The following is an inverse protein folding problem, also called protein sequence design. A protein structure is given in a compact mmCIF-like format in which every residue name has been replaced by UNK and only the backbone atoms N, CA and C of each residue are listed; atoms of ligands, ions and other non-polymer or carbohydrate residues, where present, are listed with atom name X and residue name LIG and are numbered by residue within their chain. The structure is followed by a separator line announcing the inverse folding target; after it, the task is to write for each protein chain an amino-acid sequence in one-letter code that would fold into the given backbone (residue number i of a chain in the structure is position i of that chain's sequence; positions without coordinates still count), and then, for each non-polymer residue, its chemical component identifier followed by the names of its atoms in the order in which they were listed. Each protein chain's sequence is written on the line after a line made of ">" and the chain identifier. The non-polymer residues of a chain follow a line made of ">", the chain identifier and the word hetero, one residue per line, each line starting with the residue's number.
data_IF_656483243071
#
_entry.id   IF_656483243071
#
_cell.length_a   1.000
_cell.length_b   1.000
_cell.length_c   1.000
_cell.angle_alpha   90.00
_cell.angle_beta   90.00
_cell.angle_gamma   90.00
#
_symmetry.space_group_name_H-M   'P 1'
#
loop_
_entity.id
_entity.type
_entity.pdbx_description
1 polymer ?
#
# COMPACT_ATOMS: atom_id res chain seq x y z
N UNK A 1 -29.72 7.86 58.25
CA UNK A 1 -28.93 7.40 57.86
C UNK A 1 -28.69 7.96 56.30
N UNK A 2 -27.76 8.56 56.04
CA UNK A 2 -27.85 9.51 54.70
C UNK A 2 -27.00 8.38 53.79
N UNK A 3 -27.63 8.19 52.62
CA UNK A 3 -26.38 7.54 51.84
C UNK A 3 -26.56 8.50 50.46
N UNK A 4 -24.95 9.13 50.43
CA UNK A 4 -24.18 9.77 49.70
C UNK A 4 -24.09 8.90 48.56
N UNK A 5 -24.88 9.27 47.45
CA UNK A 5 -24.53 8.71 45.76
C UNK A 5 -23.22 9.75 44.89
N UNK A 6 -22.31 8.90 45.57
CA UNK A 6 -21.44 9.35 44.31
C UNK A 6 -22.16 9.31 42.86
N UNK A 7 -22.31 10.18 42.18
CA UNK A 7 -22.30 9.94 40.89
C UNK A 7 -20.93 10.56 40.11
N UNK A 8 -20.29 9.06 39.32
CA UNK A 8 -19.11 9.65 38.77
C UNK A 8 -19.48 10.31 36.94
N UNK A 9 -18.89 11.48 36.93
CA UNK A 9 -19.71 11.94 35.54
C UNK A 9 -17.97 11.35 34.52
N UNK A 10 -18.43 10.85 34.15
CA UNK A 10 -17.58 9.95 32.91
C UNK A 10 -17.88 11.06 31.85
N UNK A 11 -16.20 12.04 31.68
CA UNK A 11 -15.87 12.93 30.35
C UNK A 11 -15.35 12.09 29.70
N UNK A 12 -15.77 11.79 28.47
CA UNK A 12 -15.76 11.64 27.11
C UNK A 12 -15.55 12.75 26.66
N UNK A 13 -13.64 12.47 26.38
CA UNK A 13 -12.97 13.35 25.50
C UNK A 13 -13.35 13.01 24.12
N UNK A 14 -13.98 13.34 23.71
CA UNK A 14 -14.22 13.00 21.75
C UNK A 14 -13.24 13.71 21.22
N UNK A 15 -11.56 12.63 21.00
CA UNK A 15 -10.95 13.24 20.10
C UNK A 15 -11.46 13.52 18.29
N UNK A 16 -11.73 14.46 18.69
CA UNK A 16 -11.90 14.94 16.91
C UNK A 16 -10.95 14.47 15.49
N UNK A 17 -10.99 13.03 15.29
CA UNK A 17 -10.10 12.93 14.08
C UNK A 17 -11.07 13.96 12.70
N UNK A 18 -9.68 14.49 12.96
CA UNK A 18 -9.77 15.22 11.43
C UNK A 18 -9.59 14.51 10.39
N UNK A 19 -10.33 14.80 9.60
CA UNK A 19 -9.98 13.66 8.30
C UNK A 19 -8.87 14.24 7.93
N UNK A 20 -7.68 13.33 7.26
CA UNK A 20 -6.18 13.67 6.92
C UNK A 20 -6.96 14.12 5.55
N UNK A 21 -6.11 15.45 5.67
CA UNK A 21 -6.59 16.04 3.90
C UNK A 21 -5.17 16.61 3.42
N UNK A 22 -5.34 15.64 1.99
CA UNK A 22 -4.28 15.77 1.07
C UNK A 22 -3.66 16.65 0.76
N UNK A 23 -2.45 17.35 0.84
CA UNK A 23 -1.86 18.48 0.53
C UNK A 23 -1.26 18.07 -1.07
N UNK A 24 -2.28 18.90 -1.75
CA UNK A 24 -2.07 18.69 -2.97
C UNK A 24 0.05 18.28 -3.49
N UNK A 25 0.48 19.48 -2.81
CA UNK A 25 1.95 19.79 -3.00
C UNK A 25 3.08 18.22 -2.54
N UNK A 26 2.10 17.85 -2.16
CA UNK A 26 2.72 16.20 -1.67
C UNK A 26 1.93 14.91 -2.60
N UNK A 27 1.45 14.93 -3.83
CA UNK A 27 0.86 14.03 -4.40
C UNK A 27 2.15 13.68 -5.55
N UNK A 28 2.95 12.16 -5.46
CA UNK A 28 4.44 11.75 -5.77
C UNK A 28 3.36 11.55 -7.51
N UNK A 29 2.49 10.49 -7.41
CA UNK A 29 1.94 10.05 -8.92
C UNK A 29 0.53 9.78 -8.78
N UNK A 30 -0.16 9.40 -9.69
CA UNK A 30 -1.22 8.91 -9.77
C UNK A 30 -1.54 8.21 -10.94
N UNK A 31 -2.89 7.59 -10.94
CA UNK A 31 -3.57 6.43 -11.71
C UNK A 31 -4.49 6.43 -11.74
N UNK A 32 -5.06 6.39 -13.30
CA UNK A 32 -6.76 6.23 -13.12
C UNK A 32 -7.32 4.85 -14.13
N UNK A 33 -7.94 4.67 -13.96
CA UNK A 33 -8.43 3.12 -14.62
C UNK A 33 -10.08 2.94 -13.86
N UNK A 34 -10.94 1.99 -14.30
CA UNK A 34 -12.20 1.43 -14.43
C UNK A 34 -11.96 -0.23 -13.49
N UNK A 35 -11.58 -0.08 -11.83
CA UNK A 35 -11.41 -0.80 -10.69
C UNK A 35 -12.81 -1.52 -10.19
N UNK A 36 -13.67 -0.89 -10.27
CA UNK A 36 -15.36 -1.16 -9.77
C UNK A 36 -16.28 -1.47 -11.07
N UNK A 37 -15.35 -1.82 -12.47
CA UNK A 37 -16.36 -1.97 -13.58
C UNK A 37 -17.86 -1.39 -13.65
N UNK A 38 -17.78 -0.20 -13.34
CA UNK A 38 -19.04 0.64 -13.29
C UNK A 38 -19.05 1.70 -15.00
N UNK A 39 -17.98 1.20 -15.70
CA UNK A 39 -17.83 2.24 -16.94
C UNK A 39 -17.21 3.60 -16.30
N UNK A 40 -17.01 4.28 -15.37
CA UNK A 40 -16.57 5.46 -15.28
C UNK A 40 -14.69 5.26 -14.29
N UNK A 41 -14.26 6.57 -15.01
CA UNK A 41 -13.12 6.61 -14.40
C UNK A 41 -12.68 6.84 -13.21
N UNK A 42 -12.38 6.27 -11.90
CA UNK A 42 -11.60 6.14 -10.73
C UNK A 42 -9.92 6.65 -10.40
N UNK A 43 -9.44 6.77 -9.35
CA UNK A 43 -8.57 7.94 -9.68
C UNK A 43 -7.99 7.03 -7.47
N UNK A 44 -6.46 6.57 -8.48
CA UNK A 44 -5.91 6.33 -7.52
C UNK A 44 -4.26 7.26 -7.50
N UNK A 45 -3.76 7.65 -5.90
CA UNK A 45 -2.74 8.71 -5.74
C UNK A 45 -1.79 8.10 -4.90
N UNK A 46 -0.22 8.28 -4.77
CA UNK A 46 0.56 7.93 -3.96
C UNK A 46 0.62 10.15 -3.68
N UNK A 47 1.15 10.01 -2.48
CA UNK A 47 1.00 11.21 -1.47
C UNK A 47 2.12 10.73 -0.59
N UNK A 48 2.66 11.54 -0.30
CA UNK A 48 3.84 11.97 0.31
C UNK A 48 3.48 11.77 2.20
N UNK A 49 4.14 11.35 3.19
CA UNK A 49 3.51 11.71 4.49
C UNK A 49 3.86 13.20 4.84
N UNK A 50 3.00 13.85 5.64
CA UNK A 50 3.18 15.07 6.62
C UNK A 50 4.65 15.57 6.97
N UNK A 51 5.03 14.31 7.87
CA UNK A 51 6.52 14.41 8.12
C UNK A 51 7.60 13.51 7.06
N UNK A 52 8.65 13.80 7.46
CA UNK A 52 9.71 13.53 6.56
C UNK A 52 10.04 12.38 7.05
N UNK A 53 10.56 11.37 6.69
CA UNK A 53 10.90 9.87 7.57
C UNK A 53 9.77 8.89 7.12
N UNK A 54 8.47 8.92 7.68
CA UNK A 54 7.97 8.27 7.46
C UNK A 54 7.44 7.53 5.96
N UNK A 55 6.57 6.72 5.75
CA UNK A 55 6.25 5.72 4.56
C UNK A 55 5.32 6.80 3.88
N UNK A 56 4.77 6.37 2.53
CA UNK A 56 4.20 7.10 1.42
C UNK A 56 2.79 6.45 1.68
N UNK A 57 1.79 6.91 1.48
CA UNK A 57 -0.04 7.01 1.41
C UNK A 57 -0.12 6.56 0.15
N UNK A 58 -1.65 5.70 0.26
CA UNK A 58 -2.06 5.30 -0.75
C UNK A 58 -3.67 5.58 -0.77
N UNK A 59 -3.96 6.85 -1.76
CA UNK A 59 -6.01 7.05 -1.35
C UNK A 59 -5.78 6.53 -2.91
N UNK A 60 -7.11 5.93 -2.89
CA UNK A 60 -7.98 5.44 -3.65
C UNK A 60 -9.40 5.63 -3.64
N UNK A 61 -9.94 6.76 -4.55
CA UNK A 61 -11.27 7.36 -5.10
C UNK A 61 -12.01 6.41 -6.46
N UNK A 62 -13.25 6.10 -5.93
CA UNK A 62 -14.06 6.03 -6.92
C UNK A 62 -14.87 7.04 -7.53
N UNK A 63 -15.11 6.82 -8.69
CA UNK A 63 -16.18 7.80 -9.41
C UNK A 63 -17.37 7.10 -9.24
N UNK A 64 -18.51 7.56 -9.02
CA UNK A 64 -19.99 7.69 -9.21
C UNK A 64 -20.33 7.73 -10.24
N UNK A 65 -21.30 6.56 -10.87
CA UNK A 65 -22.09 6.13 -12.31
C UNK A 65 -22.67 7.60 -12.58
N UNK A 66 -23.44 8.17 -11.92
CA UNK A 66 -24.40 9.56 -11.68
C UNK A 66 -23.89 10.63 -11.63
N UNK A 67 -22.74 10.63 -11.08
CA UNK A 67 -21.96 11.79 -10.77
C UNK A 67 -20.70 12.03 -11.12
N UNK A 68 -19.89 12.99 -11.27
CA UNK A 68 -18.62 13.48 -11.72
C UNK A 68 -17.78 13.63 -10.49
N UNK A 69 -18.13 13.45 -9.09
CA UNK A 69 -17.75 13.75 -7.89
C UNK A 69 -16.59 12.30 -7.83
N UNK A 70 -15.39 11.97 -7.27
CA UNK A 70 -14.60 11.48 -6.38
C UNK A 70 -15.49 11.27 -5.15
N UNK A 71 -15.30 9.49 -5.09
CA UNK A 71 -15.60 9.05 -3.07
C UNK A 71 -14.52 8.56 -2.85
N UNK A 72 -14.04 8.99 -2.17
CA UNK A 72 -12.65 8.10 -1.15
C UNK A 72 -13.83 7.01 -0.80
N UNK A 73 -12.51 5.77 -1.37
CA UNK A 73 -12.66 4.21 -1.06
C UNK A 73 -11.65 3.72 -0.65
N UNK A 74 -10.56 4.05 -0.67
CA UNK A 74 -9.44 3.36 0.13
C UNK A 74 -8.58 4.90 0.67
N UNK A 75 -7.92 4.65 2.35
CA UNK A 75 -7.09 5.37 2.67
C UNK A 75 -6.22 4.11 3.43
N UNK A 76 -4.96 4.15 2.63
CA UNK A 76 -3.68 3.73 3.52
C UNK A 76 -2.58 4.23 3.75
N UNK A 77 -2.01 4.87 4.87
CA UNK A 77 -0.82 5.91 5.19
C UNK A 77 0.28 4.77 5.46
N UNK A 78 1.41 5.21 5.22
CA UNK A 78 2.50 4.59 5.68
C UNK A 78 2.91 2.88 5.08
N UNK A 79 2.35 2.55 3.66
CA UNK A 79 2.80 1.57 2.68
C UNK A 79 4.01 1.30 2.00
N UNK A 80 4.05 2.42 1.41
CA UNK A 80 5.02 2.22 0.29
C UNK A 80 6.35 3.02 0.52
N UNK A 81 7.63 2.79 0.55
CA UNK A 81 8.76 2.88 1.44
C UNK A 81 9.41 3.65 -0.03
N UNK A 82 9.97 5.51 -0.07
CA UNK A 82 10.39 5.48 -1.12
C UNK A 82 10.51 7.15 -1.18
N UNK A 83 11.29 8.15 -1.73
CA UNK A 83 10.98 9.29 -1.73
C UNK A 83 9.45 10.15 -1.59
N UNK A 84 9.58 10.92 -0.66
CA UNK A 84 8.23 11.92 -0.56
C UNK A 84 8.06 13.08 -0.81
N UNK A 85 9.76 13.57 -1.82
CA UNK A 85 10.12 15.01 -1.82
C UNK A 85 11.56 14.97 -3.15
N UNK A 86 11.54 16.51 -3.89
CA UNK A 86 11.99 16.73 -5.11
C UNK A 86 13.46 16.22 -4.88
N UNK A 87 14.06 16.42 -3.26
CA UNK A 87 15.29 16.48 -3.09
C UNK A 87 15.65 14.88 -2.26
N UNK A 88 14.81 14.40 -2.75
CA UNK A 88 14.78 12.55 -2.68
C UNK A 88 16.31 12.07 -3.10
N UNK A 89 16.45 10.66 -2.85
CA UNK A 89 17.62 10.17 -2.81
C UNK A 89 17.81 9.12 -4.46
N UNK A 90 18.49 9.25 -5.52
CA UNK A 90 18.23 8.62 -7.04
C UNK A 90 18.26 7.13 -6.43
N UNK A 91 16.88 6.55 -7.08
CA UNK A 91 16.69 5.16 -6.84
C UNK A 91 16.10 4.40 -5.68
N UNK A 92 15.17 6.05 -5.72
CA UNK A 92 13.99 5.46 -4.39
C UNK A 92 12.72 5.97 -4.78
N UNK A 93 12.92 6.18 -5.85
CA UNK A 93 11.03 6.72 -6.61
C UNK A 93 10.49 5.81 -6.86
N UNK A 94 9.33 6.20 -5.80
CA UNK A 94 8.16 4.93 -6.11
C UNK A 94 7.07 5.70 -7.14
N UNK A 95 6.26 4.83 -7.82
CA UNK A 95 5.14 4.67 -8.89
C UNK A 95 3.82 3.95 -8.63
N UNK A 96 3.02 4.06 -9.04
CA UNK A 96 1.21 4.15 -9.40
C UNK A 96 1.13 4.41 -10.64
N UNK A 97 0.33 2.60 -10.76
CA UNK A 97 0.02 2.65 -12.37
C UNK A 97 -1.23 1.56 -12.99
N UNK A 98 -2.31 2.18 -13.51
CA UNK A 98 -3.43 1.03 -13.90
C UNK A 98 -2.97 -0.18 -14.79
N UNK A 99 -3.53 -1.02 -14.73
CA UNK A 99 -2.83 -2.18 -15.02
C UNK A 99 -4.12 -2.91 -15.97
N UNK A 100 -3.89 -3.26 -17.74
CA UNK A 100 -4.65 -3.60 -18.36
C UNK A 100 -5.96 -4.98 -17.31
N UNK A 101 -5.26 -5.41 -16.56
CA UNK A 101 -6.16 -7.06 -15.95
C UNK A 101 -7.33 -5.90 -14.72
N UNK A 102 -7.38 -4.79 -15.14
CA UNK A 102 -8.25 -3.78 -13.96
C UNK A 102 -7.71 -3.97 -12.81
N UNK A 103 -6.37 -4.12 -12.05
CA UNK A 103 -6.41 -3.48 -11.01
C UNK A 103 -4.90 -2.59 -11.06
N UNK A 104 -4.75 -1.92 -9.92
CA UNK A 104 -3.63 -1.08 -9.62
C UNK A 104 -2.14 -1.60 -9.05
N UNK A 105 -1.01 -1.17 -10.17
CA UNK A 105 0.68 -1.44 -9.45
C UNK A 105 1.19 -0.30 -8.67
N UNK A 106 1.66 -0.28 -7.57
CA UNK A 106 2.63 0.30 -6.55
C UNK A 106 3.69 -0.48 -6.33
N UNK A 107 4.59 0.51 -7.45
CA UNK A 107 6.11 0.50 -7.54
C UNK A 107 6.78 1.22 -6.35
N UNK A 108 7.81 0.35 -5.37
CA UNK A 108 8.96 1.25 -4.67
C UNK A 108 10.07 0.46 -4.82
N UNK A 109 11.44 0.81 -4.28
CA UNK A 109 12.43 0.15 -4.80
C UNK A 109 13.80 1.11 -3.95
N UNK A 110 14.93 0.13 -3.52
CA UNK A 110 16.06 1.17 -3.40
C UNK A 110 17.17 0.54 -4.24
N UNK A 111 17.73 1.44 -5.21
CA UNK A 111 18.48 0.61 -6.20
C UNK A 111 20.07 2.11 -6.11
N UNK A 112 19.85 3.01 -4.61
CA UNK A 112 20.44 4.18 -4.53
C UNK A 112 21.39 4.04 -3.55
N UNK A 113 20.62 3.27 -2.57
CA UNK A 113 21.49 3.16 -1.16
C UNK A 113 21.90 1.71 -0.76
N UNK A 114 23.29 2.11 -0.14
CA UNK A 114 23.77 0.71 0.80
C UNK A 114 23.93 -0.42 -0.08
N UNK A 115 24.10 -1.92 0.14
CA UNK A 115 24.82 -2.65 -0.31
C UNK A 115 23.96 -3.54 -1.00
N UNK A 116 22.40 -3.64 -0.62
CA UNK A 116 21.20 -4.47 -0.87
C UNK A 116 20.64 -3.57 -1.27
N UNK A 117 20.24 -3.47 -2.59
CA UNK A 117 18.97 -3.40 -3.75
C UNK A 117 17.51 -4.09 -3.77
N UNK A 118 17.10 -2.94 -4.14
CA UNK A 118 15.61 -4.26 -3.76
C UNK A 118 14.77 -3.55 -4.62
N UNK A 119 13.25 -4.48 -5.24
CA UNK A 119 12.79 -3.65 -5.68
C UNK A 119 11.52 -4.48 -5.12
N UNK A 120 10.13 -3.91 -5.31
CA UNK A 120 8.94 -4.25 -4.26
C UNK A 120 7.73 -3.70 -5.53
N UNK A 121 6.77 -5.07 -5.87
CA UNK A 121 5.29 -4.10 -6.50
C UNK A 121 4.18 -4.98 -5.99
N UNK A 122 3.14 -3.94 -5.31
CA UNK A 122 2.36 -4.21 -4.70
C UNK A 122 0.96 -4.17 -5.81
N UNK A 123 0.06 -5.61 -5.97
CA UNK A 123 -0.80 -5.19 -7.04
C UNK A 123 -1.64 -5.36 -6.04
N UNK A 124 -2.78 -4.52 -6.39
CA UNK A 124 -3.87 -4.20 -5.87
C UNK A 124 -5.26 -4.27 -6.59
N UNK A 125 -5.99 -5.20 -6.16
CA UNK A 125 -7.81 -5.80 -6.99
C UNK A 125 -9.06 -4.90 -6.41
N UNK A 126 -10.22 -4.24 -6.67
CA UNK A 126 -10.93 -4.27 -6.28
C UNK A 126 -12.19 -5.61 -5.94
N UNK A 127 -12.07 -6.08 -5.27
CA UNK A 127 -12.97 -7.51 -4.92
C UNK A 127 -14.11 -7.04 -3.19
N UNK A 128 -15.11 -7.29 -3.39
CA UNK A 128 -16.19 -7.37 -2.55
C UNK A 128 -16.19 -6.20 -1.63
N UNK A 129 -16.52 -4.75 -3.00
CA UNK A 129 -16.52 -3.81 -2.57
C UNK A 129 -15.44 -2.86 -1.57
N UNK A 130 -14.02 -3.45 -1.79
CA UNK A 130 -12.38 -3.41 -1.00
C UNK A 130 -11.61 -3.10 -2.34
N UNK A 131 -10.44 -2.31 -1.73
CA UNK A 131 -8.84 -2.63 -2.56
C UNK A 131 -8.78 -3.59 -1.45
N UNK A 132 -8.21 -4.39 -2.21
CA UNK A 132 -7.32 -5.57 -1.41
C UNK A 132 -6.15 -5.47 -2.15
N UNK A 133 -4.86 -6.31 -1.37
CA UNK A 133 -3.30 -6.84 -2.04
C UNK A 133 -4.26 -8.32 -2.81
N UNK A 134 -3.36 -8.11 -4.03
CA UNK A 134 -3.47 -9.42 -5.08
C UNK A 134 -2.91 -10.02 -5.04
N UNK A 135 -1.40 -9.19 -5.00
CA UNK A 135 -0.06 -10.03 -5.49
C UNK A 135 1.02 -9.07 -4.87
N UNK A 136 2.38 -9.48 -4.78
CA UNK A 136 3.43 -9.21 -3.85
C UNK A 136 4.37 -9.43 -4.67
N UNK A 137 5.02 -8.87 -5.21
CA UNK A 137 6.16 -9.14 -6.19
C UNK A 137 7.47 -8.23 -5.56
N UNK A 138 8.81 -9.30 -4.80
CA UNK A 138 9.84 -8.63 -4.83
C UNK A 138 11.20 -9.37 -5.35
N UNK A 139 12.08 -8.48 -5.29
CA UNK A 139 13.21 -8.85 -6.07
C UNK A 139 14.75 -7.91 -4.98
N UNK A 140 15.96 -8.57 -5.15
CA UNK A 140 16.80 -7.96 -4.28
C UNK A 140 18.03 -8.83 -4.88
N UNK A 141 18.84 -7.82 -4.84
CA UNK A 141 20.40 -8.34 -4.96
C UNK A 141 21.37 -7.49 -3.92
N UNK A 142 22.34 -8.69 -3.71
CA UNK A 142 24.15 -7.78 -2.95
C UNK A 142 24.68 -7.24 -3.97
N UNK A 143 25.15 -6.12 -3.93
CA UNK A 143 26.05 -5.34 -4.67
C UNK A 143 27.36 -6.18 -4.57
N UNK A 144 28.12 -6.73 -4.30
CA UNK A 144 29.11 -7.37 -3.56
C UNK A 144 29.24 -8.73 -3.22
N UNK A 145 28.40 -9.21 -3.27
CA UNK A 145 28.09 -10.92 -3.03
C UNK A 145 26.81 -11.09 -4.37
N UNK A 146 27.50 -11.58 -5.29
CA UNK A 146 26.58 -12.01 -7.03
C UNK A 146 25.63 -13.35 -6.32
N UNK A 147 26.02 -13.69 -5.48
CA UNK A 147 25.00 -15.18 -4.81
C UNK A 147 24.09 -14.60 -4.08
N UNK A 148 24.06 -13.72 -3.33
CA UNK A 148 22.74 -13.47 -2.55
C UNK A 148 22.25 -12.54 -3.31
N UNK A 149 21.28 -13.08 -3.87
CA UNK A 149 19.96 -12.57 -5.09
C UNK A 149 18.75 -12.97 -5.07
N UNK A 150 17.61 -12.79 -5.16
CA UNK A 150 16.78 -13.57 -5.07
C UNK A 150 15.55 -12.69 -5.69
N UNK A 151 14.30 -14.06 -6.09
CA UNK A 151 12.63 -13.02 -6.51
C UNK A 151 12.08 -13.57 -6.64
N UNK A 152 10.58 -13.35 -5.74
CA UNK A 152 9.93 -13.26 -5.23
C UNK A 152 8.24 -12.92 -5.96
N UNK A 153 7.63 -14.00 -6.53
CA UNK A 153 6.01 -13.52 -6.92
C UNK A 153 5.43 -14.29 -6.07
N UNK A 154 4.32 -13.93 -5.36
CA UNK A 154 3.17 -14.24 -4.67
C UNK A 154 2.02 -13.42 -4.50
N UNK A 155 1.36 -14.23 -5.17
CA UNK A 155 -0.46 -14.17 -5.47
C UNK A 155 -1.22 -14.59 -3.74
N UNK A 156 -1.54 -13.59 -3.81
CA UNK A 156 -2.06 -13.46 -1.80
C UNK A 156 -3.19 -14.08 -2.15
N UNK A 157 -4.08 -14.02 -3.09
CA UNK A 157 -5.31 -14.13 -3.06
C UNK A 157 -5.90 -15.63 -3.17
N UNK A 158 -4.45 -16.89 -3.90
CA UNK A 158 -4.35 -17.93 -4.00
C UNK A 158 -3.39 -18.84 -2.86
N UNK A 159 -2.57 -17.72 -2.29
CA UNK A 159 -1.87 -18.65 -1.69
C UNK A 159 -0.33 -18.74 -2.27
N UNK A 160 -0.63 -19.12 -3.92
CA UNK A 160 0.72 -19.16 -4.81
C UNK A 160 2.03 -18.46 -4.46
N UNK A 161 2.96 -19.07 -4.66
CA UNK A 161 4.37 -18.14 -4.17
C UNK A 161 5.44 -18.94 -5.59
N UNK A 162 5.96 -17.90 -5.75
CA UNK A 162 7.05 -18.81 -6.94
C UNK A 162 8.52 -17.91 -6.25
N UNK A 163 9.53 -18.00 -5.42
CA UNK A 163 10.24 -18.00 -5.11
C UNK A 163 11.46 -18.61 -6.15
N UNK A 164 12.68 -17.95 -6.57
CA UNK A 164 13.72 -17.91 -7.36
C UNK A 164 13.92 -19.44 -8.55
N UNK A 165 12.55 -19.14 -8.98
CA UNK A 165 11.28 -20.07 -9.91
C UNK A 165 11.17 -21.48 -9.41
N UNK A 166 10.64 -21.70 -8.04
CA UNK A 166 10.23 -22.77 -7.62
C UNK A 166 9.26 -22.16 -6.43
N UNK A 167 8.41 -23.57 -6.93
CA UNK A 167 6.71 -23.08 -6.81
C UNK A 167 6.54 -23.44 -5.16
N UNK A 168 5.79 -22.44 -4.90
CA UNK A 168 5.28 -23.77 -3.29
C UNK A 168 3.70 -22.63 -2.98
N UNK A 169 3.43 -23.04 -1.76
CA UNK A 169 2.10 -22.44 -1.35
C UNK A 169 1.98 -22.14 0.09
N UNK A 170 0.97 -21.07 0.59
CA UNK A 170 1.05 -20.86 1.59
C UNK A 170 -0.88 -20.56 1.64
N UNK A 171 -1.58 -20.44 2.96
CA UNK A 171 -2.67 -19.95 2.93
C UNK A 171 -3.35 -18.39 2.28
N UNK A 172 -4.19 -18.78 1.67
CA UNK A 172 -4.70 -17.66 0.57
C UNK A 172 -5.18 -16.85 1.48
N UNK A 173 -5.12 -15.52 1.16
CA UNK A 173 -5.18 -14.67 1.90
C UNK A 173 -6.08 -13.12 1.50
N UNK A 174 -7.30 -12.65 2.08
CA UNK A 174 -7.79 -11.60 1.72
C UNK A 174 -7.40 -10.30 2.43
N UNK A 175 -6.61 -9.56 2.54
CA UNK A 175 -6.32 -8.63 3.05
C UNK A 175 -6.06 -7.24 2.28
N UNK A 176 -7.24 -6.33 3.35
CA UNK A 176 -7.57 -4.88 2.49
C UNK A 176 -6.08 -4.04 2.52
N UNK A 177 -5.86 -3.02 1.41
CA UNK A 177 -5.03 -2.35 1.50
C UNK A 177 -4.34 -1.47 2.72
N UNK A 178 -5.34 -1.31 3.25
CA UNK A 178 -5.71 -0.56 4.81
C UNK A 178 -4.60 -0.90 6.18
N UNK A 179 -5.01 -2.71 5.85
CA UNK A 179 -4.14 -3.27 7.09
C UNK A 179 -3.18 -4.03 6.37
N UNK A 180 -2.74 -3.39 5.22
CA UNK A 180 -1.43 -4.74 4.24
C UNK A 180 -0.46 -4.06 5.38
N UNK A 181 0.45 -5.22 5.44
CA UNK A 181 2.03 -5.17 6.27
C UNK A 181 3.06 -6.03 5.06
N UNK A 182 3.79 -5.62 4.72
CA UNK A 182 4.82 -5.63 3.88
C UNK A 182 5.56 -7.20 4.51
N UNK A 183 5.45 -7.52 5.96
CA UNK A 183 5.84 -9.01 6.65
C UNK A 183 5.46 -10.15 5.99
N UNK A 184 4.06 -9.92 5.82
CA UNK A 184 2.83 -10.84 5.02
C UNK A 184 3.70 -11.05 3.79
N UNK A 185 3.91 -10.36 3.00
CA UNK A 185 4.94 -10.59 1.56
C UNK A 185 6.06 -10.73 1.92
N UNK A 186 6.77 -10.63 2.87
CA UNK A 186 8.37 -10.66 3.36
C UNK A 186 8.13 -12.30 3.46
N UNK A 187 7.38 -12.70 4.22
CA UNK A 187 7.63 -13.94 4.96
C UNK A 187 6.94 -15.26 3.87
N UNK A 188 5.78 -14.71 3.23
CA UNK A 188 5.23 -15.78 2.00
C UNK A 188 6.77 -15.89 1.23
N UNK A 189 7.60 -15.29 0.61
CA UNK A 189 9.07 -14.63 0.39
C UNK A 189 10.00 -15.63 0.51
N UNK A 190 9.63 -16.07 2.00
CA UNK A 190 11.08 -16.70 2.59
C UNK A 190 11.90 -15.72 3.21
N UNK A 191 11.49 -14.90 3.64
CA UNK A 191 12.47 -13.61 4.19
C UNK A 191 11.57 -13.25 5.46
N UNK A 192 12.23 -13.63 6.23
CA UNK A 192 11.84 -12.94 8.01
C UNK A 192 13.46 -12.62 8.56
N UNK A 193 12.82 -11.63 9.37
CA UNK A 193 13.95 -10.76 9.91
C UNK A 193 13.97 -11.94 11.45
#
# INVERSE_FOLDING_TARGET
>A
MIRIVLTAVLSIAAGSAFAEQIDPAKIIGGATGDWNHDGEADLALLVAPPAQGDDIGIYIYLRDKDHALLTLAAHAPGKVRGNGSLDGMFGQDPSIEALPSGSIAVHSQNSGIGRDRWEQTLTLAYRNEQFVVAGYTFSHYDTLDTSDNGACDYNVLTGKVTSNGRASKVDAKTISIAEWDDDVGQKACGRAD
#
